data_IF_116828418243
#
_entry.id   IF_116828418243
#
_cell.length_a   1.000
_cell.length_b   1.000
_cell.length_c   1.000
_cell.angle_alpha   90.00
_cell.angle_beta   90.00
_cell.angle_gamma   90.00
#
_symmetry.space_group_name_H-M   'P 1'
#
loop_
_entity.id
_entity.type
_entity.pdbx_description
1 polymer ?
#
# COMPACT_ATOMS: atom_id res chain seq x y z
N UNK A 1 10.99 -3.46 14.20
CA UNK A 1 9.55 -2.88 14.04
C UNK A 1 10.10 -1.44 13.52
N UNK A 2 9.79 -0.94 12.22
CA UNK A 2 9.51 0.38 12.05
C UNK A 2 8.25 1.06 12.09
N UNK A 3 8.46 2.85 11.90
CA UNK A 3 7.22 3.27 12.44
C UNK A 3 5.99 3.17 10.97
N UNK A 4 7.03 2.52 9.93
CA UNK A 4 5.43 2.39 9.03
C UNK A 4 4.82 0.99 8.93
N UNK A 5 5.05 -0.02 9.96
CA UNK A 5 4.46 -1.21 10.34
C UNK A 5 3.34 -0.95 10.63
N UNK A 6 2.95 -0.48 11.64
CA UNK A 6 1.63 -0.24 12.31
C UNK A 6 0.76 0.77 11.04
N UNK A 7 1.38 1.39 10.01
CA UNK A 7 0.54 2.77 9.15
C UNK A 7 -0.04 1.04 7.68
N UNK A 8 0.76 0.66 7.54
CA UNK A 8 0.72 -0.84 7.06
C UNK A 8 -0.33 -1.60 7.58
N UNK A 9 -0.44 -1.88 8.71
CA UNK A 9 -1.57 -2.75 9.60
C UNK A 9 -3.16 -2.04 9.34
N UNK A 10 -3.08 -0.83 9.38
CA UNK A 10 -3.98 0.11 9.21
C UNK A 10 -4.69 0.14 8.02
N UNK A 11 -3.51 0.32 6.64
CA UNK A 11 -4.24 0.58 5.13
C UNK A 11 -4.96 -1.26 5.11
N UNK A 12 -4.51 -1.99 5.84
CA UNK A 12 -4.89 -3.34 5.37
C UNK A 12 -6.19 -3.76 6.33
N UNK A 13 -5.92 -3.41 7.22
CA UNK A 13 -6.99 -3.06 7.52
C UNK A 13 -8.91 -2.34 7.12
N UNK A 14 -8.12 -1.06 7.14
CA UNK A 14 -9.12 0.07 5.83
C UNK A 14 -9.66 -0.60 4.49
N UNK A 15 -9.00 -1.44 3.55
CA UNK A 15 -9.25 -1.74 2.68
C UNK A 15 -10.13 -3.46 2.76
N UNK A 16 -9.94 -4.16 4.02
CA UNK A 16 -10.69 -4.89 4.17
C UNK A 16 -11.71 -4.70 4.78
N UNK A 17 -12.07 -3.80 5.52
CA UNK A 17 -13.29 -2.93 5.83
C UNK A 17 -14.41 -2.28 4.82
N UNK A 18 -13.81 -2.40 3.78
CA UNK A 18 -14.55 -1.98 2.29
C UNK A 18 -14.76 -3.16 1.64
N UNK A 19 -14.40 -4.13 1.93
CA UNK A 19 -14.51 -5.73 1.25
C UNK A 19 -13.33 -5.53 0.03
N UNK A 20 -12.56 -5.13 0.21
CA UNK A 20 -11.83 -4.96 -0.85
C UNK A 20 -10.74 -6.41 -0.78
N UNK A 21 -10.72 -7.65 -1.33
CA UNK A 21 -9.87 -8.69 -1.07
C UNK A 21 -8.10 -8.87 -1.26
N UNK A 22 -7.74 -8.11 -0.17
CA UNK A 22 -6.47 -7.90 -0.15
C UNK A 22 -5.76 -8.93 0.13
N UNK A 23 -4.46 -9.53 -0.16
CA UNK A 23 -4.11 -10.86 0.15
C UNK A 23 -3.72 -10.81 1.60
N UNK A 24 -4.04 -12.11 2.26
CA UNK A 24 -3.63 -12.80 3.88
C UNK A 24 -2.36 -12.50 3.59
N UNK A 25 -1.65 -12.76 2.70
CA UNK A 25 0.03 -12.80 2.64
C UNK A 25 0.97 -11.78 2.47
N UNK A 26 0.74 -10.81 3.10
CA UNK A 26 1.33 -9.78 3.23
C UNK A 26 2.12 -9.30 4.19
N UNK A 27 3.35 -9.43 4.07
CA UNK A 27 4.36 -9.17 5.52
C UNK A 27 3.80 -8.27 6.00
N UNK A 28 4.04 -8.18 7.30
CA UNK A 28 3.52 -7.41 8.13
C UNK A 28 4.82 -6.50 8.78
N UNK A 29 5.49 -6.39 8.06
CA UNK A 29 6.66 -5.82 8.36
C UNK A 29 7.43 -4.88 6.26
N UNK A 30 7.29 -3.51 6.73
CA UNK A 30 7.85 -2.57 5.76
C UNK A 30 9.24 -2.52 5.61
N UNK A 31 9.52 -2.84 4.11
CA UNK A 31 10.88 -2.84 3.63
C UNK A 31 11.18 -1.02 3.61
N UNK A 32 12.13 -0.59 4.17
CA UNK A 32 12.80 0.91 3.75
C UNK A 32 13.76 0.92 2.83
N UNK A 33 13.22 1.34 1.64
CA UNK A 33 14.49 1.37 0.41
C UNK A 33 14.68 3.04 0.74
N UNK A 34 16.77 2.71 1.15
CA UNK A 34 17.34 4.18 1.37
C UNK A 34 17.84 4.31 -0.01
N UNK A 35 17.77 3.77 -1.04
CA UNK A 35 18.35 4.79 -2.03
C UNK A 35 16.95 4.85 -3.13
N UNK A 36 15.80 4.66 -3.07
CA UNK A 36 14.81 5.42 -4.06
C UNK A 36 14.41 6.77 -4.13
N UNK A 37 14.67 7.31 -5.27
CA UNK A 37 14.66 8.80 -5.63
C UNK A 37 13.52 9.06 -6.60
N UNK A 38 12.81 8.02 -7.24
CA UNK A 38 12.28 8.48 -8.14
C UNK A 38 10.78 7.87 -7.98
N UNK A 39 10.67 6.74 -7.04
CA UNK A 39 9.34 6.14 -6.05
C UNK A 39 9.41 6.37 -5.08
N UNK A 40 8.17 5.89 -4.36
CA UNK A 40 7.74 6.08 -2.76
C UNK A 40 7.41 4.76 -2.25
N UNK A 41 7.22 3.66 -3.33
CA UNK A 41 6.74 2.91 -3.16
C UNK A 41 6.83 1.49 -3.88
N UNK A 42 6.72 0.56 -3.34
CA UNK A 42 6.96 -1.04 -4.30
C UNK A 42 6.03 -2.06 -3.77
N UNK A 43 5.46 -3.22 -4.27
CA UNK A 43 5.09 -4.05 -3.89
C UNK A 43 5.99 -5.31 -4.57
N UNK A 44 6.46 -6.20 -3.71
CA UNK A 44 7.65 -7.45 -3.89
C UNK A 44 6.47 -8.52 -3.45
N UNK A 45 6.63 -9.06 -5.00
CA UNK A 45 6.34 -10.71 -4.19
C UNK A 45 7.43 -11.49 -4.23
N UNK A 46 7.63 -12.12 -3.08
CA UNK A 46 8.87 -12.99 -2.67
C UNK A 46 8.10 -14.39 -2.13
N UNK A 47 8.60 -15.56 -2.65
CA UNK A 47 8.31 -16.87 -1.93
C UNK A 47 6.60 -16.83 -1.55
N UNK A 48 5.75 -16.77 -2.61
CA UNK A 48 4.12 -16.63 -1.76
C UNK A 48 3.98 -15.54 -1.44
N UNK A 49 4.86 -14.45 -0.92
CA UNK A 49 4.29 -13.45 0.19
C UNK A 49 4.84 -12.32 -0.63
N UNK A 50 3.76 -10.86 0.04
CA UNK A 50 3.95 -9.99 -0.64
C UNK A 50 4.88 -9.06 0.08
N UNK A 51 5.40 -8.24 -0.17
CA UNK A 51 6.27 -7.44 0.84
C UNK A 51 6.08 -6.54 0.29
N UNK A 52 5.60 -4.64 1.12
CA UNK A 52 5.66 -3.85 1.07
C UNK A 52 6.78 -2.60 1.06
N UNK A 53 7.63 -1.91 0.25
CA UNK A 53 8.76 -1.55 0.19
C UNK A 53 8.45 0.21 0.21
N UNK A 54 8.76 0.70 1.26
CA UNK A 54 8.96 2.37 1.28
C UNK A 54 10.22 3.03 1.16
N UNK A 55 10.37 3.87 0.25
CA UNK A 55 11.30 5.10 0.33
C UNK A 55 11.59 5.77 1.66
N UNK A 56 12.84 5.48 2.12
CA UNK A 56 12.58 6.28 3.75
C UNK A 56 12.26 7.87 3.59
N UNK A 57 12.66 8.65 2.66
CA UNK A 57 11.88 9.91 2.49
C UNK A 57 10.27 10.10 3.00
N UNK A 58 9.71 9.17 3.01
CA UNK A 58 8.21 8.55 3.76
C UNK A 58 8.26 9.07 5.11
N UNK A 59 9.56 8.83 5.74
CA UNK A 59 9.88 8.92 7.22
C UNK A 59 9.57 10.39 7.50
N UNK A 60 9.64 11.63 6.56
CA UNK A 60 9.63 12.74 6.81
C UNK A 60 8.46 13.70 6.45
N UNK A 61 7.39 12.50 5.87
CA UNK A 61 6.24 12.72 5.19
C UNK A 61 5.41 12.79 6.20
N UNK A 62 4.26 13.20 5.79
CA UNK A 62 2.82 13.89 6.58
C UNK A 62 2.23 12.05 6.61
N UNK A 63 1.67 11.78 7.78
CA UNK A 63 1.20 10.30 7.57
C UNK A 63 -0.08 10.05 6.46
N UNK A 64 -0.76 10.96 6.22
CA UNK A 64 -1.57 10.84 4.93
C UNK A 64 -0.96 10.53 3.59
N UNK A 65 0.51 10.67 3.52
CA UNK A 65 1.07 11.01 2.39
C UNK A 65 1.55 9.56 2.42
N UNK A 66 2.04 8.97 3.80
CA UNK A 66 2.59 6.95 3.84
C UNK A 66 1.00 6.20 3.66
N UNK A 67 0.32 6.79 4.27
CA UNK A 67 -1.07 6.00 4.53
C UNK A 67 -1.54 5.58 2.56
N UNK A 68 -1.29 6.93 1.57
CA UNK A 68 -1.73 7.12 0.43
C UNK A 68 -0.89 5.73 -0.45
N UNK A 69 0.29 6.01 -0.28
CA UNK A 69 1.48 5.17 -0.75
C UNK A 69 1.46 3.66 0.25
N UNK A 70 1.12 3.57 0.94
CA UNK A 70 0.98 1.94 1.77
C UNK A 70 -0.51 1.36 1.08
N UNK A 71 -1.43 1.92 0.80
CA UNK A 71 -2.59 1.57 0.46
C UNK A 71 -2.58 1.61 -1.27
N UNK A 72 -2.04 2.11 -2.14
CA UNK A 72 -1.32 1.78 -2.95
C UNK A 72 -1.23 0.90 -3.61
N UNK A 73 0.10 0.57 -2.72
CA UNK A 73 0.80 -1.01 -2.98
C UNK A 73 0.16 -2.02 -2.40
N UNK A 74 -1.28 -1.63 -0.95
CA UNK A 74 -1.00 -3.14 -0.62
C UNK A 74 -2.87 -3.61 -1.88
N UNK A 75 -3.34 -2.17 -2.69
CA UNK A 75 -4.03 -2.65 -3.77
C UNK A 75 -3.40 -3.93 -4.57
N UNK A 76 -2.07 -3.47 -5.05
CA UNK A 76 -1.57 -4.37 -5.93
C UNK A 76 -1.71 -6.14 -5.03
N UNK A 77 -2.05 -5.93 -4.05
CA UNK A 77 -1.94 -7.73 -3.56
C UNK A 77 -2.90 -8.11 -3.78
N UNK A 78 -4.23 -7.70 -4.69
CA UNK A 78 -5.25 -8.21 -4.97
C UNK A 78 -5.62 -8.89 -6.52
N UNK A 79 -6.24 -9.73 -6.73
CA UNK A 79 -6.56 -10.83 -7.25
C UNK A 79 -6.95 -9.58 -8.62
N UNK A 80 -6.13 -9.67 -9.72
CA UNK A 80 -6.31 -9.01 -11.34
C UNK A 80 -5.83 -7.58 -10.75
N UNK A 81 -4.82 -7.40 -9.85
CA UNK A 81 -4.21 -5.96 -9.69
C UNK A 81 -2.85 -5.69 -9.79
N UNK A 82 -2.36 -6.73 -10.32
CA UNK A 82 -0.49 -6.45 -10.38
C UNK A 82 -0.44 -5.13 -11.18
N UNK A 83 -1.62 -4.57 -11.70
CA UNK A 83 -1.01 -3.61 -12.71
C UNK A 83 -2.53 -2.26 -12.58
N UNK A 84 -2.13 -0.80 -12.81
CA UNK A 84 -3.36 -0.16 -12.29
C UNK A 84 -4.53 -0.29 -13.65
N UNK A 85 -4.87 -1.53 -13.20
CA UNK A 85 -5.84 -1.40 -14.70
C UNK A 85 -7.34 -0.94 -13.55
N UNK A 86 -8.48 -1.55 -14.41
CA UNK A 86 -9.99 -1.17 -14.22
C UNK A 86 -10.27 -1.55 -12.55
N UNK A 87 -9.70 -2.95 -12.20
CA UNK A 87 -10.21 -3.14 -10.88
C UNK A 87 -9.51 -2.62 -9.63
N UNK A 88 -8.03 -2.33 -9.93
CA UNK A 88 -7.09 -1.25 -9.38
C UNK A 88 -7.81 -0.12 -9.33
N UNK A 89 -8.32 0.52 -10.07
CA UNK A 89 -8.91 1.93 -10.22
C UNK A 89 -9.93 1.88 -8.86
N UNK A 90 -10.78 1.14 -9.43
CA UNK A 90 -11.94 1.02 -8.63
C UNK A 90 -11.46 0.83 -7.36
N UNK A 91 -10.71 0.22 -6.94
CA UNK A 91 -11.00 -0.35 -5.32
C UNK A 91 -9.91 1.20 -4.57
N UNK A 92 -9.25 1.29 -5.59
CA UNK A 92 -8.46 2.61 -5.41
C UNK A 92 -9.78 3.71 -4.91
N UNK A 93 -10.27 4.36 -6.15
CA UNK A 93 -12.17 5.17 -5.32
C UNK A 93 -12.37 4.94 -5.13
N UNK A 94 -12.70 3.55 -4.09
CA UNK A 94 -13.42 3.32 -2.90
C UNK A 94 -12.85 3.78 -1.99
N UNK A 95 -11.35 3.21 -1.78
CA UNK A 95 -10.87 4.11 -0.45
C UNK A 95 -10.59 5.44 -0.47
N UNK A 96 -10.48 6.37 -1.68
CA UNK A 96 -9.98 7.48 -1.48
C UNK A 96 -11.36 7.97 -1.08
N UNK A 97 -12.91 7.33 -1.44
CA UNK A 97 -14.17 8.03 -1.34
C UNK A 97 -14.64 7.46 0.88
N UNK A 98 -13.89 6.41 0.88
CA UNK A 98 -14.24 6.44 1.99
C UNK A 98 -13.06 7.14 3.05
N UNK A 99 -12.02 7.26 2.84
CA UNK A 99 -11.11 7.76 4.01
C UNK A 99 -10.46 9.07 3.76
N UNK A 100 -10.92 9.43 2.18
CA UNK A 100 -10.34 11.12 2.02
C UNK A 100 -9.18 11.04 1.51
N UNK A 101 -8.64 10.20 0.95
CA UNK A 101 -6.96 9.51 0.25
C UNK A 101 -7.27 10.48 -1.04
N UNK A 102 -6.00 10.42 -2.00
CA UNK A 102 -6.27 10.86 -3.47
C UNK A 102 -4.96 9.85 -4.18
N UNK A 103 -5.16 8.14 -3.48
CA UNK A 103 -4.58 7.61 -4.29
C UNK A 103 -4.73 7.34 -5.80
N UNK A 104 -3.62 7.17 -6.61
CA UNK A 104 -4.12 7.21 -8.14
C UNK A 104 -3.00 6.48 -8.00
N UNK A 105 -2.56 6.38 -9.91
CA UNK A 105 -1.22 5.70 -10.27
C UNK A 105 0.13 6.24 -10.53
#
# INVERSE_FOLDING_TARGET
MNEFDALLARAVEQARALGIPVSARISPRVAVNRRAVTRFGCCIRRGGEYVIELSERLLEAEERACMQTLAHEVLHTCPGCRNHGALWKEYAARMNGAYGYAISR
#
